data_IF_435748487784
#
_entry.id   IF_435748487784
#
_cell.length_a   1.000
_cell.length_b   1.000
_cell.length_c   1.000
_cell.angle_alpha   90.00
_cell.angle_beta   90.00
_cell.angle_gamma   90.00
#
_symmetry.space_group_name_H-M   'P 1'
#
loop_
_entity.id
_entity.type
_entity.pdbx_description
1 polymer ?
#
# COMPACT_ATOMS: atom_id res chain seq x y z
N UNK A 1 3.95 14.35 -0.94
CA UNK A 1 3.98 12.86 -0.46
C UNK A 1 2.32 12.11 -0.83
N UNK A 2 3.10 10.94 -1.38
CA UNK A 2 1.79 10.19 -2.68
C UNK A 2 0.39 9.59 -1.65
N UNK A 3 -0.21 9.77 -1.79
CA UNK A 3 -1.73 8.62 -1.72
C UNK A 3 -2.08 7.05 -2.43
N UNK A 4 -1.85 6.07 -1.82
CA UNK A 4 -2.38 5.08 -2.16
C UNK A 4 -3.78 4.42 -1.31
N UNK A 5 -4.83 4.15 -2.28
CA UNK A 5 -6.06 3.90 -1.50
C UNK A 5 -5.91 1.93 -1.58
N UNK A 6 -6.06 1.53 -0.74
CA UNK A 6 -5.76 0.04 -0.67
C UNK A 6 -7.64 -0.85 -0.58
N UNK A 7 -7.31 -2.06 -1.01
CA UNK A 7 -8.55 -2.63 -0.45
C UNK A 7 -9.77 -2.46 -1.36
N UNK A 8 -9.72 -2.04 -2.57
CA UNK A 8 -10.97 -1.42 -3.91
C UNK A 8 -11.86 -2.72 -4.27
N UNK A 9 -12.63 -2.83 -4.12
CA UNK A 9 -13.61 -3.53 -4.23
C UNK A 9 -15.05 -3.85 -5.74
N UNK A 10 -15.79 -2.36 -5.09
CA UNK A 10 -17.07 -2.11 -5.93
C UNK A 10 -16.82 -1.18 -7.00
N UNK A 11 -17.34 -1.79 -8.11
CA UNK A 11 -17.00 -0.70 -9.80
C UNK A 11 -17.27 0.85 -9.23
N UNK A 12 -18.72 0.67 -9.05
CA UNK A 12 -19.01 2.65 -8.68
C UNK A 12 -18.17 3.05 -6.76
N UNK A 13 -17.53 2.22 -6.69
CA UNK A 13 -16.82 2.99 -5.73
C UNK A 13 -15.04 3.09 -5.60
N UNK A 14 -14.52 2.29 -7.10
CA UNK A 14 -13.45 2.32 -7.45
C UNK A 14 -13.49 3.46 -8.33
N UNK A 15 -14.66 3.89 -8.90
CA UNK A 15 -14.80 5.15 -9.86
C UNK A 15 -14.97 6.46 -9.10
N UNK A 16 -15.54 6.60 -7.89
CA UNK A 16 -15.62 7.45 -7.35
C UNK A 16 -14.68 7.91 -6.23
N UNK A 17 -13.78 7.16 -6.10
CA UNK A 17 -12.59 6.98 -5.51
C UNK A 17 -11.29 7.58 -6.09
N UNK A 18 -11.72 6.71 -7.97
CA UNK A 18 -10.51 7.38 -8.80
C UNK A 18 -11.07 8.74 -9.50
N UNK A 19 -12.06 9.58 -9.01
CA UNK A 19 -12.37 10.55 -9.17
C UNK A 19 -11.27 11.45 -7.84
N UNK A 20 -11.44 11.07 -6.76
CA UNK A 20 -10.46 11.96 -6.00
C UNK A 20 -9.09 11.62 -6.41
N UNK A 21 -8.21 11.22 -7.52
CA UNK A 21 -7.10 11.18 -8.10
C UNK A 21 -6.00 10.57 -6.99
N UNK A 22 -6.13 9.73 -5.93
CA UNK A 22 -4.98 9.04 -5.90
C UNK A 22 -4.03 8.50 -6.59
N UNK A 23 -2.98 8.44 -6.49
CA UNK A 23 -1.70 8.06 -7.33
C UNK A 23 -1.72 6.52 -7.58
N UNK A 24 -1.92 6.00 -6.63
CA UNK A 24 -2.45 4.17 -6.61
C UNK A 24 -3.80 3.68 -5.95
N UNK A 25 -4.65 2.87 -6.32
CA UNK A 25 -5.46 2.24 -6.27
C UNK A 25 -4.98 0.89 -6.40
N UNK A 26 -5.10 0.14 -5.18
CA UNK A 26 -5.14 -1.29 -4.61
C UNK A 26 -6.44 -2.40 -4.69
N UNK A 27 -5.83 -3.45 -5.37
CA UNK A 27 -6.90 -4.38 -5.75
C UNK A 27 -6.45 -5.79 -4.97
N UNK A 28 -6.64 -6.29 -3.98
CA UNK A 28 -6.00 -7.49 -3.33
C UNK A 28 -7.15 -8.90 -3.97
N UNK A 29 -6.09 -9.38 -4.60
CA UNK A 29 -5.88 -10.79 -4.92
C UNK A 29 -5.79 -11.84 -3.96
N UNK A 30 -6.04 -12.23 -2.87
CA UNK A 30 -6.36 -13.03 -1.64
C UNK A 30 -7.53 -13.33 -1.71
N UNK A 31 -7.88 -14.65 -1.65
CA UNK A 31 -9.17 -15.00 -1.23
C UNK A 31 -10.10 -15.43 -0.20
N UNK A 32 -8.93 -15.31 0.99
CA UNK A 32 -9.17 -15.40 1.90
C UNK A 32 -9.31 -13.64 2.67
N UNK A 33 -9.47 -12.68 1.87
CA UNK A 33 -9.63 -11.66 2.24
C UNK A 33 -10.89 -11.08 2.25
N UNK A 34 -11.40 -10.41 3.19
CA UNK A 34 -12.89 -9.88 3.20
C UNK A 34 -13.17 -9.00 1.84
N UNK A 35 -11.72 -8.38 1.46
CA UNK A 35 -11.69 -7.27 0.20
C UNK A 35 -11.19 -7.68 -1.11
N UNK A 36 -11.27 -9.10 -1.26
CA UNK A 36 -10.93 -10.20 -2.28
C UNK A 36 -11.86 -9.22 -4.00
N UNK A 37 -11.07 -8.88 -4.42
CA UNK A 37 -11.28 -8.55 -5.65
C UNK A 37 -11.43 -9.54 -6.66
N UNK A 38 -12.47 -9.93 -7.29
CA UNK A 38 -12.70 -11.15 -8.19
C UNK A 38 -13.34 -10.74 -9.83
N UNK A 39 -13.76 -9.34 -10.01
CA UNK A 39 -14.25 -8.68 -10.91
C UNK A 39 -13.06 -8.17 -12.00
N UNK A 40 -13.38 -6.97 -13.17
CA UNK A 40 -12.82 -6.43 -13.69
C UNK A 40 -12.35 -5.12 -13.49
N UNK A 41 -11.15 -4.74 -13.25
CA UNK A 41 -10.68 -3.52 -12.85
C UNK A 41 -11.50 -2.50 -13.96
N UNK A 42 -12.35 -1.23 -13.77
CA UNK A 42 -13.07 -0.45 -14.71
C UNK A 42 -11.86 0.51 -15.22
N UNK A 43 -11.90 0.77 -16.54
CA UNK A 43 -10.75 1.75 -16.62
C UNK A 43 -10.80 3.57 -15.70
N UNK A 44 -9.30 3.19 -15.80
CA UNK A 44 -8.49 4.32 -14.59
C UNK A 44 -7.80 5.56 -15.68
N UNK A 45 -8.14 6.51 -14.79
CA UNK A 45 -7.21 7.70 -15.46
C UNK A 45 -5.81 7.55 -15.65
N UNK A 46 -4.53 7.37 -16.36
CA UNK A 46 -3.66 6.73 -16.67
C UNK A 46 -2.53 7.24 -15.54
N UNK A 47 -3.34 8.79 -14.77
CA UNK A 47 -2.08 9.37 -13.86
C UNK A 47 -2.36 8.11 -11.97
N UNK A 48 -3.44 7.27 -12.39
CA UNK A 48 -3.98 6.01 -11.13
C UNK A 48 -3.09 4.67 -11.35
N UNK A 49 -2.21 4.36 -11.15
CA UNK A 49 -1.18 3.23 -10.77
C UNK A 49 -2.22 1.97 -10.53
N UNK A 50 -2.41 1.29 -10.94
CA UNK A 50 -2.81 -0.45 -10.97
C UNK A 50 -1.76 -1.14 -9.49
N UNK A 51 -2.31 -1.11 -8.60
CA UNK A 51 -1.61 -2.33 -8.04
C UNK A 51 -2.79 -3.45 -7.62
N UNK A 52 -2.20 -4.75 -7.96
CA UNK A 52 -1.93 -5.99 -7.32
C UNK A 52 -1.70 -6.52 -5.94
N UNK A 53 -2.48 -6.68 -5.30
CA UNK A 53 -1.62 -7.10 -3.46
C UNK A 53 -2.09 -8.60 -3.85
N UNK A 54 -0.63 -9.27 -3.61
CA UNK A 54 -0.83 -10.88 -2.96
C UNK A 54 -0.13 -11.51 -1.68
N UNK A 55 -0.38 -12.32 -1.63
CA UNK A 55 -0.36 -12.89 -0.26
C UNK A 55 0.26 -14.45 -0.76
N UNK A 56 1.24 -14.26 -0.61
CA UNK A 56 2.07 -16.31 -0.73
C UNK A 56 1.35 -17.11 -2.59
N UNK A 57 1.27 -16.20 -3.09
CA UNK A 57 0.28 -16.42 -4.73
C UNK A 57 1.49 -17.30 -5.60
N UNK A 58 1.03 -17.77 -6.89
CA UNK A 58 1.91 -18.98 -7.71
C UNK A 58 2.77 -17.48 -8.98
N UNK A 59 3.43 -17.44 -8.63
CA UNK A 59 4.10 -16.73 -9.87
C UNK A 59 3.11 -16.87 -11.34
N UNK A 60 2.64 -17.78 -11.84
CA UNK A 60 2.06 -17.97 -13.26
C UNK A 60 0.20 -17.20 -13.14
N UNK A 61 -0.10 -17.14 -11.58
CA UNK A 61 -1.30 -16.74 -11.16
C UNK A 61 -0.96 -15.09 -11.42
N UNK A 62 -0.02 -14.77 -10.56
CA UNK A 62 0.20 -13.25 -10.77
C UNK A 62 0.42 -13.03 -12.26
N UNK A 63 0.88 -13.32 -13.12
CA UNK A 63 1.51 -12.79 -14.27
C UNK A 63 -0.02 -12.82 -15.19
N UNK A 64 -0.89 -13.75 -14.89
CA UNK A 64 -2.03 -13.87 -15.42
C UNK A 64 -3.20 -12.76 -14.90
N UNK A 65 -2.76 -12.18 -13.96
CA UNK A 65 -3.58 -10.87 -12.92
C UNK A 65 -3.11 -9.87 -13.86
N UNK A 66 -1.55 -9.80 -13.88
CA UNK A 66 -1.10 -8.24 -14.51
C UNK A 66 -1.61 -8.33 -15.89
N UNK A 67 -1.56 -8.91 -16.67
CA UNK A 67 -2.11 -9.12 -18.20
C UNK A 67 -3.90 -8.27 -18.20
N UNK A 68 -4.44 -9.70 -17.55
CA UNK A 68 -6.26 -9.17 -16.94
C UNK A 68 -6.68 -8.17 -16.75
N UNK A 69 -5.39 -7.41 -15.88
CA UNK A 69 -6.13 -6.35 -15.12
C UNK A 69 -5.17 -5.01 -15.94
N UNK A 70 -4.36 -5.20 -16.19
CA UNK A 70 -2.87 -4.57 -17.01
C UNK A 70 -2.46 -3.44 -16.22
N UNK A 71 -2.20 -4.36 -14.73
CA UNK A 71 -1.13 -3.77 -13.14
C UNK A 71 -0.66 -3.16 -13.59
N UNK A 72 0.25 -2.00 -12.88
CA UNK A 72 1.38 -1.29 -12.77
C UNK A 72 2.41 -1.46 -11.66
N UNK A 73 1.60 -2.47 -10.97
CA UNK A 73 2.32 -2.58 -9.73
C UNK A 73 1.93 -3.81 -8.84
N UNK A 74 2.97 -4.34 -8.59
CA UNK A 74 2.48 -5.94 -7.38
C UNK A 74 2.93 -5.58 -6.01
N UNK A 75 1.96 -6.06 -5.38
CA UNK A 75 2.64 -5.51 -3.67
C UNK A 75 2.35 -6.90 -3.31
N UNK A 76 3.14 -7.41 -2.80
CA UNK A 76 3.76 -8.36 -2.22
C UNK A 76 3.70 -8.93 -0.75
N UNK A 77 2.35 -9.03 -0.19
CA UNK A 77 2.05 -8.96 0.86
C UNK A 77 1.78 -10.20 1.95
N UNK A 78 2.88 -10.91 1.93
CA UNK A 78 2.66 -12.75 2.32
C UNK A 78 4.35 -12.30 2.51
N UNK A 79 5.03 -14.01 2.68
CA UNK A 79 6.40 -14.47 3.14
C UNK A 79 7.22 -14.37 1.55
N UNK A 80 7.00 -14.06 0.51
CA UNK A 80 7.63 -14.25 -0.55
C UNK A 80 9.01 -13.90 -1.04
N UNK A 81 9.83 -14.65 -1.09
CA UNK A 81 11.44 -14.78 -1.13
C UNK A 81 11.62 -13.59 -2.27
N UNK A 82 13.12 -13.24 -1.75
CA UNK A 82 13.69 -12.11 -2.73
C UNK A 82 14.34 -13.16 -4.22
N UNK A 83 14.19 -14.07 -4.28
CA UNK A 83 14.14 -14.58 -5.77
C UNK A 83 12.57 -14.46 -6.16
N UNK A 84 11.69 -14.81 -5.76
CA UNK A 84 10.48 -14.32 -6.38
C UNK A 84 9.93 -13.17 -6.70
N UNK A 85 10.82 -12.05 -5.29
CA UNK A 85 10.81 -10.45 -6.22
C UNK A 85 11.33 -10.74 -7.26
N UNK A 86 12.49 -11.12 -7.22
CA UNK A 86 13.33 -11.20 -8.70
C UNK A 86 13.24 -11.20 -9.65
N UNK A 87 12.53 -12.57 -9.74
CA UNK A 87 11.45 -13.46 -11.09
C UNK A 87 10.36 -12.48 -11.39
N UNK A 88 9.61 -11.77 -10.42
CA UNK A 88 8.78 -10.82 -10.88
C UNK A 88 8.92 -9.27 -11.42
N UNK A 89 10.27 -9.18 -10.98
CA UNK A 89 10.69 -7.56 -11.76
C UNK A 89 11.00 -7.97 -12.99
N UNK A 90 11.34 -9.08 -13.75
CA UNK A 90 11.13 -9.13 -15.10
C UNK A 90 9.80 -8.87 -16.45
N UNK A 91 8.59 -8.71 -15.03
CA UNK A 91 7.69 -8.42 -15.63
C UNK A 91 7.45 -6.65 -16.12
N UNK A 92 8.61 -6.14 -15.88
CA UNK A 92 8.53 -5.17 -16.03
C UNK A 92 7.33 -3.71 -15.01
N UNK A 93 7.28 -4.37 -14.18
CA UNK A 93 5.92 -3.36 -12.54
C UNK A 93 7.09 -3.36 -11.74
N UNK A 94 6.10 -2.10 -11.50
CA UNK A 94 6.68 -2.14 -9.56
C UNK A 94 6.51 -3.33 -8.56
N UNK A 95 7.63 -3.41 -7.88
CA UNK A 95 7.61 -4.81 -6.55
C UNK A 95 7.34 -3.60 -5.36
N UNK A 96 6.38 -3.81 -4.84
CA UNK A 96 6.20 -3.54 -2.99
C UNK A 96 6.30 -4.23 -2.33
N UNK A 97 7.38 -4.69 -1.79
CA UNK A 97 7.20 -5.83 -0.90
C UNK A 97 6.84 -5.22 0.51
N UNK A 98 5.85 -5.85 1.38
CA UNK A 98 5.08 -5.51 2.81
C UNK A 98 5.98 -6.22 3.48
N UNK A 99 6.56 -5.19 4.67
CA UNK A 99 7.18 -6.20 6.21
C UNK A 99 6.16 -5.25 7.47
N UNK A 100 5.84 -6.53 7.46
CA UNK A 100 5.10 -6.10 8.90
C UNK A 100 6.25 -5.42 10.63
N UNK A 101 5.32 -4.68 10.58
CA UNK A 101 6.25 -3.84 11.82
C UNK A 101 5.52 -3.63 13.25
N UNK A 102 6.29 -4.19 14.63
CA UNK A 102 5.32 -4.06 15.54
C UNK A 102 6.07 -2.64 16.47
N UNK A 103 6.76 -2.93 17.36
CA UNK A 103 7.28 -1.80 18.33
C UNK A 103 8.59 -1.48 17.96
N UNK A 104 9.43 -2.78 17.57
CA UNK A 104 10.44 -3.25 16.92
C UNK A 104 10.66 -3.58 15.78
N UNK A 105 11.71 -3.60 14.59
CA UNK A 105 11.70 -4.33 13.43
C UNK A 105 13.59 -4.31 13.15
N UNK A 106 13.72 -5.52 13.19
CA UNK A 106 15.55 -6.05 12.33
C UNK A 106 15.34 -5.34 11.11
N UNK A 107 15.69 -4.18 10.69
CA UNK A 107 16.42 -3.89 9.13
C UNK A 107 17.20 -4.47 8.47
N UNK A 108 18.10 -4.89 8.81
CA UNK A 108 18.86 -6.36 8.47
C UNK A 108 18.34 -6.98 7.50
N UNK A 109 16.63 -7.67 7.89
CA UNK A 109 16.46 -8.63 6.83
C UNK A 109 16.01 -7.75 5.46
N UNK A 110 15.51 -6.21 4.89
CA UNK A 110 15.65 -5.82 3.98
C UNK A 110 17.13 -5.65 3.24
N UNK A 111 18.06 -5.87 3.49
CA UNK A 111 19.48 -5.60 2.68
C UNK A 111 19.03 -6.80 1.59
N UNK A 112 18.37 -8.05 1.69
CA UNK A 112 18.47 -9.13 0.50
C UNK A 112 17.08 -8.58 -0.29
N UNK A 113 16.16 -7.86 0.02
CA UNK A 113 15.09 -7.48 -0.98
C UNK A 113 15.76 -5.73 -1.65
N UNK A 114 16.54 -5.60 -1.32
CA UNK A 114 17.33 -4.03 -1.50
C UNK A 114 17.10 -3.63 -3.39
N UNK A 115 17.92 -5.26 -3.89
CA UNK A 115 18.00 -5.00 -5.51
C UNK A 115 16.96 -5.69 -6.11
N UNK A 116 16.11 -6.19 -5.53
CA UNK A 116 14.46 -7.18 -6.12
C UNK A 116 13.21 -6.61 -6.04
N UNK A 117 12.98 -5.11 -5.32
CA UNK A 117 11.88 -4.67 -5.24
C UNK A 117 12.34 -3.12 -5.24
N UNK A 118 11.13 -1.99 -5.81
CA UNK A 118 11.08 -0.65 -5.84
C UNK A 118 10.97 -0.10 -4.85
N UNK A 119 10.11 -0.35 -3.96
CA UNK A 119 9.46 -0.21 -2.81
C UNK A 119 9.62 -1.04 -1.63
N UNK A 120 9.38 -0.63 -0.54
CA UNK A 120 9.23 -1.53 0.60
C UNK A 120 7.78 -0.64 1.49
N UNK A 121 7.32 -1.13 1.60
CA UNK A 121 5.85 -0.85 2.74
C UNK A 121 5.65 -1.61 4.06
N UNK A 122 5.86 -0.64 4.91
CA UNK A 122 5.66 -0.78 6.32
C UNK A 122 4.23 -0.85 6.82
N UNK A 123 3.84 -1.94 7.30
CA UNK A 123 2.50 -2.11 7.83
C UNK A 123 2.44 -2.95 9.19
N UNK A 124 1.50 -2.04 9.57
CA UNK A 124 1.24 -2.89 11.17
C UNK A 124 0.74 -4.27 11.43
N UNK A 125 2.19 -4.82 11.98
CA UNK A 125 1.66 -6.30 12.65
C UNK A 125 0.52 -6.51 13.40
N UNK A 126 -0.27 -7.05 12.96
CA UNK A 126 -1.79 -7.33 13.50
C UNK A 126 -1.94 -9.25 13.55
N UNK A 127 -2.75 -9.05 14.04
CA UNK A 127 -3.79 -10.53 14.40
C UNK A 127 -3.82 -11.29 12.14
N UNK A 128 -4.04 -10.38 11.88
CA UNK A 128 -4.71 -10.62 10.13
C UNK A 128 -3.67 -9.71 9.19
N UNK A 129 -3.98 -10.34 8.19
CA UNK A 129 -2.71 -9.32 7.04
C UNK A 129 -3.32 -8.56 6.20
N UNK A 130 -3.30 -7.13 7.11
CA UNK A 130 -3.45 -5.64 6.86
C UNK A 130 -5.01 -5.70 7.70
N UNK A 131 -5.32 -4.17 7.93
CA UNK A 131 -6.86 -3.65 8.40
C UNK A 131 -7.22 -3.95 10.03
N UNK A 132 -5.40 -3.83 10.05
CA UNK A 132 -5.73 -4.01 11.94
C UNK A 132 -6.41 -3.08 12.68
N UNK A 133 -6.52 -1.72 12.19
CA UNK A 133 -7.31 -0.79 12.90
C UNK A 133 -6.57 -0.10 13.72
N UNK A 134 -4.96 -0.53 13.98
CA UNK A 134 -4.36 0.77 15.00
C UNK A 134 -3.17 1.08 14.46
N UNK A 135 -2.31 2.12 14.55
CA UNK A 135 -0.82 1.91 13.75
C UNK A 135 0.27 2.09 14.72
N UNK A 136 1.64 1.22 14.13
CA UNK A 136 2.47 1.03 15.00
C UNK A 136 3.35 2.72 15.46
N UNK A 137 4.73 1.97 16.11
CA UNK A 137 5.04 3.29 16.53
C UNK A 137 6.42 3.73 15.17
N UNK A 138 5.81 4.99 14.67
CA UNK A 138 6.59 5.40 13.25
C UNK A 138 7.99 5.53 13.82
N UNK A 139 8.29 6.15 14.72
CA UNK A 139 9.35 6.32 15.47
C UNK A 139 10.68 4.98 15.15
N UNK A 140 10.34 4.02 15.08
CA UNK A 140 10.75 2.87 14.45
C UNK A 140 11.72 3.00 13.56
N UNK A 141 10.84 4.05 12.45
CA UNK A 141 11.73 4.06 11.42
C UNK A 141 12.64 5.22 11.28
N UNK A 142 12.47 6.10 12.16
CA UNK A 142 14.32 6.94 12.60
C UNK A 142 15.33 5.89 12.31
N UNK A 143 15.47 4.63 12.40
CA UNK A 143 16.73 3.76 12.29
C UNK A 143 16.41 2.96 10.79
N UNK A 144 15.55 3.92 10.40
CA UNK A 144 15.73 2.89 8.88
C UNK A 144 16.72 2.77 8.13
N UNK A 145 17.98 2.14 7.78
CA UNK A 145 19.38 2.52 6.99
C UNK A 145 19.04 2.60 5.38
N UNK A 146 18.18 2.73 4.81
CA UNK A 146 18.09 2.49 3.77
C UNK A 146 17.62 3.64 2.74
N UNK A 147 18.38 4.04 1.50
CA UNK A 147 17.79 5.07 1.04
C UNK A 147 16.64 4.58 -0.21
N UNK A 148 16.18 3.27 -0.08
CA UNK A 148 14.96 2.67 -1.02
C UNK A 148 13.75 3.63 -0.55
N UNK A 149 13.15 3.96 -1.07
CA UNK A 149 11.46 4.47 -0.92
C UNK A 149 10.43 3.77 -0.47
N UNK A 150 9.83 4.24 0.36
CA UNK A 150 9.11 3.31 1.06
C UNK A 150 7.20 3.89 1.14
N UNK A 151 6.48 3.25 1.15
CA UNK A 151 4.86 3.12 1.92
C UNK A 151 4.80 3.34 2.95
N UNK A 152 3.88 3.74 4.09
CA UNK A 152 3.78 4.06 5.36
C UNK A 152 2.32 3.66 5.29
N UNK A 153 2.05 2.48 5.89
CA UNK A 153 0.83 1.96 6.05
C UNK A 153 0.18 1.53 7.62
N UNK A 154 -0.90 1.07 7.90
CA UNK A 154 -1.31 0.38 8.94
C UNK A 154 -2.10 1.39 10.08
N UNK A 155 -3.49 1.02 9.90
CA UNK A 155 -4.03 1.92 10.75
C UNK A 155 -4.32 3.47 10.82
N UNK A 156 -3.71 4.01 9.58
CA UNK A 156 -3.97 5.29 9.24
C UNK A 156 -5.33 6.04 8.58
N UNK A 157 -6.05 6.80 9.20
CA UNK A 157 -7.24 7.39 9.39
C UNK A 157 -7.14 9.18 9.57
N UNK A 158 -8.70 9.94 9.77
CA UNK A 158 -8.41 10.91 9.79
C UNK A 158 -8.24 11.19 11.10
N UNK A 159 -7.82 10.44 11.98
CA UNK A 159 -6.97 10.78 13.47
C UNK A 159 -5.80 11.17 13.56
N UNK A 160 -5.35 10.50 12.28
CA UNK A 160 -3.97 10.27 12.11
C UNK A 160 -2.86 11.36 11.83
N UNK A 161 -3.90 12.31 11.34
CA UNK A 161 -3.43 13.15 10.18
C UNK A 161 -2.30 14.32 11.23
N UNK A 162 -2.91 14.55 12.56
CA UNK A 162 -1.46 15.35 13.24
C UNK A 162 -0.03 14.30 13.29
N UNK A 163 -0.20 13.18 13.67
CA UNK A 163 0.44 12.11 14.00
C UNK A 163 1.48 12.34 12.62
N UNK A 164 0.88 12.57 11.14
CA UNK A 164 1.63 12.29 9.79
C UNK A 164 2.27 13.43 9.71
N UNK A 165 1.80 14.62 10.41
CA UNK A 165 1.99 15.88 10.00
C UNK A 165 3.60 15.94 11.20
N UNK A 166 3.51 15.75 12.44
CA UNK A 166 4.77 15.76 13.15
C UNK A 166 5.58 13.85 12.51
N UNK A 167 5.51 13.22 11.69
CA UNK A 167 6.06 12.46 11.33
C UNK A 167 6.41 13.27 10.16
N UNK A 168 6.52 13.86 9.50
CA UNK A 168 6.94 14.32 7.84
C UNK A 168 7.68 15.71 8.39
N UNK A 169 8.08 15.77 9.60
CA UNK A 169 8.87 16.80 10.34
C UNK A 169 10.19 16.00 10.53
N UNK A 170 10.01 14.35 11.00
CA UNK A 170 11.24 13.88 11.54
C UNK A 170 11.86 13.22 10.23
N UNK A 171 13.05 12.68 11.01
CA UNK A 171 14.58 12.28 9.80
C UNK A 171 13.18 11.04 9.43
N UNK A 172 12.56 10.20 10.18
CA UNK A 172 11.92 9.04 9.74
C UNK A 172 11.20 9.24 8.31
N UNK A 173 10.59 10.36 8.10
CA UNK A 173 9.45 10.81 6.60
C UNK A 173 10.40 10.55 5.63
N UNK A 174 12.00 10.63 5.52
CA UNK A 174 13.04 11.05 4.63
C UNK A 174 12.75 10.25 3.23
N UNK A 175 12.75 8.88 3.43
CA UNK A 175 12.26 8.39 2.63
C UNK A 175 11.13 8.18 2.08
N UNK A 176 10.40 8.30 2.74
CA UNK A 176 8.19 7.77 2.69
C UNK A 176 7.92 8.65 1.49
N UNK A 177 7.56 7.44 0.17
CA UNK A 177 7.09 8.12 -0.94
C UNK A 177 5.74 8.04 -0.81
N UNK A 178 4.95 7.09 0.00
CA UNK A 178 3.86 6.97 -0.24
C UNK A 178 2.75 6.95 1.16
N UNK A 179 1.79 7.59 1.90
CA UNK A 179 0.93 6.48 2.69
C UNK A 179 -0.22 5.83 1.35
N UNK A 180 -0.23 4.75 2.50
CA UNK A 180 -0.83 3.87 2.17
C UNK A 180 -2.05 3.51 2.78
N UNK A 181 -3.75 3.76 2.25
CA UNK A 181 -4.98 3.81 3.26
C UNK A 181 -5.89 2.25 3.25
N UNK A 182 -6.09 1.83 3.95
CA UNK A 182 -7.21 0.89 3.53
C UNK A 182 -8.51 0.90 4.74
N UNK A 183 -8.54 0.20 5.97
CA UNK A 183 -9.91 -0.26 6.17
C UNK A 183 -10.33 0.83 7.75
N UNK A 184 -9.64 2.17 7.71
CA UNK A 184 -9.92 3.20 7.84
C UNK A 184 -10.91 3.82 7.64
N UNK A 185 -10.72 4.34 6.22
CA UNK A 185 -11.74 5.12 5.49
C UNK A 185 -12.73 3.94 4.33
N UNK A 186 -13.33 2.81 5.21
CA UNK A 186 -14.29 1.88 4.87
C UNK A 186 -15.72 2.58 5.52
N UNK A 187 -16.95 2.14 4.62
CA UNK A 187 -17.91 1.54 5.24
C UNK A 187 -17.94 0.79 5.69
N UNK A 188 -17.69 -0.42 4.56
CA UNK A 188 -17.71 -1.86 4.77
C UNK A 188 -16.37 -2.33 4.35
N UNK A 189 -16.36 -3.87 4.73
CA UNK A 189 -15.12 -4.28 3.86
C UNK A 189 -14.77 -4.05 2.34
N UNK A 190 -14.17 -3.26 1.46
CA UNK A 190 -14.32 -2.98 0.39
C UNK A 190 -14.25 -1.46 -0.21
N UNK A 191 -15.75 -1.28 1.03
CA UNK A 191 -16.26 -0.04 0.36
C UNK A 191 -16.13 1.39 0.84
N UNK A 192 -15.03 2.12 0.00
CA UNK A 192 -14.48 3.29 0.88
C UNK A 192 -15.53 4.45 1.25
N UNK A 193 -15.51 4.96 2.11
CA UNK A 193 -16.35 6.44 1.85
C UNK A 193 -15.46 7.77 1.91
N UNK A 194 -15.96 7.82 -0.19
CA UNK A 194 -15.35 8.79 -0.79
C UNK A 194 -15.25 10.22 -0.15
N UNK A 195 -16.25 10.71 0.83
CA UNK A 195 -15.67 12.40 1.31
C UNK A 195 -14.87 12.25 2.46
N UNK A 196 -14.50 10.72 3.11
CA UNK A 196 -13.33 10.77 4.34
C UNK A 196 -12.14 10.96 3.46
N UNK A 197 -11.77 9.74 2.45
CA UNK A 197 -10.61 9.99 1.61
C UNK A 197 -10.39 11.52 1.26
N UNK A 198 -11.74 12.16 0.28
CA UNK A 198 -11.37 13.65 0.16
C UNK A 198 -11.00 14.70 1.01
N UNK A 199 -11.41 14.48 2.55
CA UNK A 199 -11.11 15.17 3.56
C UNK A 199 -9.80 14.96 3.82
N UNK A 200 -9.10 13.45 3.56
CA UNK A 200 -7.83 13.14 4.13
C UNK A 200 -6.77 13.95 2.89
N UNK A 201 -7.28 13.57 1.45
CA UNK A 201 -6.52 14.30 0.85
C UNK A 201 -6.46 15.71 0.81
N UNK A 202 -7.20 16.27 1.09
CA UNK A 202 -7.19 18.17 0.96
C UNK A 202 -5.80 18.04 1.87
N UNK A 203 -6.26 17.17 3.21
CA UNK A 203 -5.04 17.50 4.09
C UNK A 203 -3.82 16.99 4.26
N UNK A 204 -3.59 16.25 3.21
CA UNK A 204 -2.04 15.57 2.78
C UNK A 204 -1.38 16.59 1.55
N UNK A 205 -2.38 17.28 1.03
CA UNK A 205 -1.75 18.09 -0.34
C UNK A 205 -1.94 19.69 0.21
N UNK A 206 -2.42 20.09 1.34
CA UNK A 206 -2.30 21.28 1.84
C UNK A 206 -0.68 21.92 1.77
N UNK A 207 -0.28 23.35 1.80
CA UNK A 207 0.66 23.50 2.07
C UNK A 207 0.80 24.25 3.29
N UNK A 208 0.47 24.00 4.15
CA UNK A 208 0.70 23.83 5.59
C UNK A 208 1.17 22.21 6.23
N UNK A 209 1.56 21.53 5.51
CA UNK A 209 2.23 20.18 5.93
C UNK A 209 3.45 20.34 5.54
#
# INVERSE_FOLDING_TARGET
MKLKVCGMKYEHNIEAVANLQPNYLGFIFYDKSARHFDDVIPALPNAIKKVGVFVDENVEVIVNKIEKHKLDALQLHGHESPEICKLLKCTNKEIIKVFSIKNEFDFSVLKDYGDVCDYFLFDTKGNLPGGNGYSFNWDVLKNYPSTKPYFLSGGIGLSEIEKIKAFKKSPASKYCYAIDVNSKFEIESGLKNSEKLKKFKKHLTSSDF
#
